data_IF_866533976978
#
_entry.id   IF_866533976978
#
_cell.length_a   1.000
_cell.length_b   1.000
_cell.length_c   1.000
_cell.angle_alpha   90.00
_cell.angle_beta   90.00
_cell.angle_gamma   90.00
#
_symmetry.space_group_name_H-M   'P 1'
#
loop_
_entity.id
_entity.type
_entity.pdbx_description
1 polymer ?
#
# COMPACT_ATOMS: atom_id res chain seq x y z
N UNK A 1 13.69 -14.72 21.27
CA UNK A 1 13.25 -14.45 19.63
C UNK A 1 12.41 -13.41 19.25
N UNK A 2 11.77 -12.99 19.64
CA UNK A 2 10.58 -11.87 19.20
C UNK A 2 11.61 -10.50 19.12
N UNK A 3 12.33 -10.34 19.93
CA UNK A 3 13.17 -8.75 19.97
C UNK A 3 14.86 -8.88 20.02
N UNK A 4 14.83 -10.08 19.73
CA UNK A 4 16.77 -10.21 19.49
C UNK A 4 17.04 -9.43 17.91
N UNK A 5 17.97 -8.55 17.82
CA UNK A 5 18.18 -8.11 16.93
C UNK A 5 19.27 -9.38 15.81
N UNK A 6 20.01 -9.95 17.04
CA UNK A 6 20.64 -11.43 16.21
C UNK A 6 20.46 -12.43 15.32
N UNK A 7 18.78 -12.72 15.94
CA UNK A 7 17.73 -14.12 15.57
C UNK A 7 17.17 -13.98 14.41
N UNK A 8 17.47 -13.21 13.46
CA UNK A 8 16.34 -12.52 12.38
C UNK A 8 16.43 -13.86 11.44
N UNK A 9 16.88 -14.79 11.28
CA UNK A 9 16.45 -16.11 10.45
C UNK A 9 15.13 -16.92 11.30
N UNK A 10 15.40 -17.21 12.83
CA UNK A 10 14.83 -17.81 13.61
C UNK A 10 13.34 -16.88 13.64
N UNK A 11 13.15 -15.85 13.65
CA UNK A 11 12.24 -14.98 13.48
C UNK A 11 11.27 -15.17 11.72
N UNK A 12 12.43 -15.52 10.42
CA UNK A 12 11.59 -16.18 9.56
C UNK A 12 11.11 -16.92 9.45
N UNK A 13 11.48 -18.28 10.49
CA UNK A 13 11.51 -19.71 10.40
C UNK A 13 9.76 -19.46 11.53
N UNK A 14 9.93 -18.97 12.45
CA UNK A 14 8.88 -18.42 13.81
C UNK A 14 7.47 -18.36 12.50
N UNK A 15 7.57 -16.94 11.54
CA UNK A 15 6.40 -16.27 11.32
C UNK A 15 5.77 -17.40 9.62
N UNK A 16 6.91 -17.91 9.09
CA UNK A 16 6.58 -18.84 8.12
C UNK A 16 6.01 -20.40 8.48
N UNK A 17 6.21 -21.28 10.10
CA UNK A 17 5.65 -22.23 10.45
C UNK A 17 4.47 -21.79 11.31
N UNK A 18 3.72 -20.87 10.95
CA UNK A 18 2.72 -20.60 11.84
C UNK A 18 1.78 -21.32 11.39
N UNK A 19 1.00 -21.82 12.36
CA UNK A 19 -0.49 -22.47 12.59
C UNK A 19 -1.93 -22.01 12.61
N UNK A 20 -1.94 -20.40 12.87
CA UNK A 20 -3.21 -20.34 12.67
C UNK A 20 -3.85 -20.34 14.40
N UNK A 21 -3.02 -20.62 15.33
CA UNK A 21 -3.30 -20.66 16.82
C UNK A 21 -4.27 -20.03 17.21
N UNK A 22 -5.46 -19.76 17.85
CA UNK A 22 -5.49 -18.90 18.35
C UNK A 22 -5.59 -19.11 19.64
N UNK A 23 -5.51 -17.17 20.44
CA UNK A 23 -5.06 -17.56 21.76
C UNK A 23 -6.76 -17.77 23.00
N UNK A 24 -6.82 -18.33 23.76
CA UNK A 24 -7.98 -18.75 24.44
C UNK A 24 -8.34 -17.85 25.47
N UNK A 25 -9.34 -16.73 24.82
CA UNK A 25 -9.87 -15.56 25.82
C UNK A 25 -9.94 -16.28 27.26
N UNK A 26 -10.66 -17.39 27.42
CA UNK A 26 -10.98 -17.35 29.17
C UNK A 26 -10.48 -17.94 29.90
N UNK A 27 -8.84 -17.92 29.50
CA UNK A 27 -7.80 -18.18 30.25
C UNK A 27 -7.50 -16.98 31.20
N UNK A 28 -7.33 -16.77 32.48
CA UNK A 28 -6.73 -15.68 33.71
C UNK A 28 -5.77 -15.04 33.43
N UNK A 29 -4.58 -15.92 32.98
CA UNK A 29 -3.00 -16.28 33.07
C UNK A 29 -2.51 -16.20 31.53
N UNK A 30 -2.07 -15.75 30.66
CA UNK A 30 -1.41 -16.13 29.49
C UNK A 30 0.70 -15.77 29.84
N UNK A 31 0.75 -17.12 29.37
CA UNK A 31 2.56 -16.81 29.39
C UNK A 31 3.06 -16.09 28.21
N UNK A 32 4.36 -15.59 28.14
CA UNK A 32 4.94 -14.63 27.70
C UNK A 32 5.14 -15.10 26.18
N UNK A 33 5.35 -16.71 26.25
CA UNK A 33 5.29 -17.85 25.20
C UNK A 33 4.14 -18.28 24.22
N UNK A 34 3.04 -17.95 24.92
CA UNK A 34 2.04 -18.19 24.79
C UNK A 34 1.10 -17.12 23.51
N UNK A 35 1.76 -15.83 23.98
CA UNK A 35 1.29 -14.48 23.46
C UNK A 35 2.03 -14.24 22.58
N UNK A 36 3.28 -14.50 22.47
CA UNK A 36 4.32 -14.19 21.64
C UNK A 36 4.04 -14.96 20.31
N UNK A 37 3.61 -16.52 20.23
CA UNK A 37 3.48 -17.75 19.64
C UNK A 37 2.39 -17.39 18.95
N UNK A 38 1.16 -17.23 19.93
CA UNK A 38 -0.46 -16.94 18.99
C UNK A 38 -0.98 -15.34 18.94
N UNK A 39 -0.74 -14.72 19.55
CA UNK A 39 -0.89 -12.87 19.56
C UNK A 39 -0.06 -12.21 18.53
N UNK A 40 1.51 -12.02 19.23
CA UNK A 40 2.17 -11.28 18.70
C UNK A 40 2.37 -11.57 17.32
N UNK A 41 2.99 -12.85 17.18
CA UNK A 41 2.91 -13.59 15.53
C UNK A 41 1.88 -12.76 14.44
N UNK A 42 0.63 -12.75 14.97
CA UNK A 42 -0.60 -12.29 14.14
C UNK A 42 -0.08 -11.02 13.67
N UNK A 43 0.01 -10.18 14.73
CA UNK A 43 0.29 -8.31 14.66
C UNK A 43 1.59 -8.89 13.61
N UNK A 44 2.95 -9.82 13.92
CA UNK A 44 3.95 -9.52 12.60
C UNK A 44 3.47 -9.86 11.35
N UNK A 45 2.90 -10.83 11.29
CA UNK A 45 2.46 -11.40 9.93
C UNK A 45 1.97 -10.11 9.32
N UNK A 46 0.54 -9.71 9.75
CA UNK A 46 -0.18 -8.39 8.88
C UNK A 46 0.57 -7.00 9.00
N UNK A 47 1.17 -6.79 9.74
CA UNK A 47 2.65 -5.88 9.56
C UNK A 47 3.54 -5.94 8.42
N UNK A 48 4.41 -7.31 8.26
CA UNK A 48 4.75 -7.48 7.07
C UNK A 48 4.55 -7.68 5.67
N UNK A 49 3.11 -7.93 5.69
CA UNK A 49 2.01 -7.89 4.67
C UNK A 49 1.82 -6.34 4.52
N UNK A 50 1.38 -5.52 4.87
CA UNK A 50 1.60 -4.24 4.92
C UNK A 50 2.27 -3.45 4.83
N UNK A 51 3.25 -3.34 5.59
CA UNK A 51 4.64 -2.57 5.17
C UNK A 51 5.92 -3.26 4.28
N UNK A 52 6.00 -4.45 3.86
CA UNK A 52 6.75 -4.90 3.28
C UNK A 52 6.13 -4.64 1.49
N UNK A 53 6.59 -3.84 0.43
CA UNK A 53 6.33 -3.67 -0.69
C UNK A 53 6.38 -5.27 -1.69
N UNK A 54 5.52 -5.99 -2.42
CA UNK A 54 5.64 -6.85 -3.27
C UNK A 54 6.32 -6.69 -4.04
N UNK A 55 7.30 -8.13 -4.48
CA UNK A 55 8.88 -8.13 -5.23
C UNK A 55 7.55 -8.04 -6.66
N UNK A 56 6.62 -8.04 -6.75
CA UNK A 56 6.01 -8.56 -8.59
C UNK A 56 5.32 -7.01 -8.98
N UNK A 57 4.99 -5.85 -8.29
CA UNK A 57 4.61 -5.14 -8.61
C UNK A 57 5.02 -3.50 -8.10
N UNK A 58 6.38 -3.95 -6.57
CA UNK A 58 7.01 -2.53 -6.22
C UNK A 58 5.80 -2.38 -4.96
N UNK A 59 4.59 -2.84 -5.11
CA UNK A 59 4.03 -1.90 -4.14
C UNK A 59 3.49 -2.82 -2.96
N UNK A 60 3.40 -1.18 -1.82
CA UNK A 60 2.98 -1.90 -0.69
C UNK A 60 0.92 -2.04 -0.84
N UNK A 61 0.77 -2.57 0.55
CA UNK A 61 -1.26 -2.70 0.21
C UNK A 61 -2.06 -0.92 -0.11
N UNK A 62 -1.09 -0.28 0.65
CA UNK A 62 -2.00 1.34 0.19
C UNK A 62 -1.99 1.57 -0.54
N UNK A 63 -0.61 1.58 -1.46
CA UNK A 63 -0.35 2.09 -2.18
C UNK A 63 -1.27 1.20 -3.94
N UNK A 64 -1.59 0.15 -3.41
CA UNK A 64 -2.30 -0.95 -4.48
C UNK A 64 -3.39 -0.78 -4.10
N UNK A 65 -3.80 -0.33 -3.14
CA UNK A 65 -5.70 -0.08 -2.98
C UNK A 65 -5.82 1.25 -3.64
N UNK A 66 -4.67 2.23 -3.49
CA UNK A 66 -4.86 3.63 -4.39
C UNK A 66 -5.10 3.76 -5.76
N UNK A 67 -4.00 2.78 -6.48
CA UNK A 67 -3.62 2.59 -7.77
C UNK A 67 -5.45 1.40 -8.69
N UNK A 68 -5.62 0.82 -7.40
CA UNK A 68 -6.72 0.02 -7.80
C UNK A 68 -8.29 1.10 -7.83
N UNK A 69 -8.43 1.92 -7.28
CA UNK A 69 -9.62 3.16 -6.78
C UNK A 69 -9.30 3.97 -8.25
N UNK A 70 -7.74 4.29 -8.42
CA UNK A 70 -8.22 4.85 -9.80
C UNK A 70 -8.33 4.59 -10.63
N UNK A 71 -8.05 3.11 -11.05
CA UNK A 71 -8.62 2.21 -12.04
C UNK A 71 -9.98 2.16 -12.11
N UNK A 72 -10.67 1.51 -11.25
CA UNK A 72 -11.85 1.61 -10.92
C UNK A 72 -13.08 2.54 -11.19
N UNK A 73 -12.34 3.79 -11.01
CA UNK A 73 -12.67 4.95 -11.33
C UNK A 73 -12.31 5.97 -12.50
N UNK A 74 -11.61 5.28 -13.39
CA UNK A 74 -11.05 5.19 -14.72
C UNK A 74 -10.40 7.31 -14.34
N UNK A 75 -9.39 6.96 -13.74
CA UNK A 75 -8.67 8.33 -13.53
C UNK A 75 -7.55 8.43 -14.11
N UNK A 76 -8.07 8.57 -15.49
CA UNK A 76 -6.68 8.69 -16.25
C UNK A 76 -6.41 10.39 -16.89
N UNK A 77 -7.42 10.92 -16.87
CA UNK A 77 -7.38 12.28 -18.06
C UNK A 77 -7.86 13.33 -17.04
N UNK A 78 -6.81 14.87 -17.47
CA UNK A 78 -6.94 15.58 -16.25
C UNK A 78 -8.16 16.00 -16.21
N UNK A 79 -9.42 15.82 -17.02
CA UNK A 79 -10.95 16.71 -17.25
C UNK A 79 -11.45 15.77 -15.76
N UNK A 80 -10.66 14.56 -15.60
CA UNK A 80 -10.88 13.79 -14.89
C UNK A 80 -10.75 14.31 -12.96
N UNK A 81 -9.75 14.54 -13.30
CA UNK A 81 -8.94 15.14 -11.86
C UNK A 81 -9.95 15.52 -10.80
N UNK A 82 -9.28 14.56 -9.75
CA UNK A 82 -10.10 14.96 -8.09
C UNK A 82 -8.56 15.38 -7.21
N UNK A 83 -9.51 16.07 -6.40
CA UNK A 83 -8.80 16.38 -4.58
C UNK A 83 -8.06 15.33 -4.12
N UNK A 84 -7.09 15.17 -3.81
CA UNK A 84 -6.46 14.30 -2.77
C UNK A 84 -7.27 14.02 -1.48
N UNK A 85 -7.81 14.96 -1.34
CA UNK A 85 -8.70 14.22 -0.21
C UNK A 85 -10.27 13.67 -0.81
N UNK A 86 -10.90 13.97 -1.58
CA UNK A 86 -12.16 13.12 -2.28
C UNK A 86 -11.67 11.50 -2.77
N UNK A 87 -10.14 11.75 -3.03
CA UNK A 87 -9.48 10.04 -3.77
C UNK A 87 -9.74 9.68 -2.79
N UNK A 88 -9.25 9.93 -1.57
CA UNK A 88 -8.56 8.90 0.07
C UNK A 88 -10.24 8.89 0.59
N UNK A 89 -10.64 9.30 0.19
CA UNK A 89 -12.70 9.03 0.89
C UNK A 89 -12.73 7.81 -0.02
N UNK A 90 -12.40 8.02 -1.44
CA UNK A 90 -13.17 7.13 -2.81
C UNK A 90 -12.32 5.75 -2.17
N UNK A 91 -11.38 5.94 -2.18
CA UNK A 91 -10.26 4.56 -2.21
C UNK A 91 -10.67 3.77 -0.94
N UNK A 92 -10.90 4.46 0.49
CA UNK A 92 -11.48 4.05 1.91
C UNK A 92 -12.89 3.27 1.14
N UNK A 93 -13.96 3.45 0.57
CA UNK A 93 -14.63 2.94 0.42
C UNK A 93 -14.99 1.81 -0.94
N UNK A 94 -14.41 2.04 -1.65
CA UNK A 94 -14.08 0.84 -2.35
C UNK A 94 -12.98 0.30 -2.39
N UNK A 95 -11.73 -0.11 -1.27
CA UNK A 95 -11.21 -1.01 -1.08
C UNK A 95 -11.22 -1.32 0.34
N UNK A 96 -12.22 -1.34 1.50
CA UNK A 96 -12.38 -1.31 2.87
C UNK A 96 -11.06 -0.64 3.77
N UNK A 97 -10.52 -0.06 3.79
CA UNK A 97 -9.28 0.64 3.96
C UNK A 97 -9.87 1.03 5.42
N UNK A 98 -8.77 0.33 6.94
CA UNK A 98 -9.76 0.64 8.13
C UNK A 98 -8.67 1.87 8.31
N UNK A 99 -7.29 1.82 8.00
CA UNK A 99 -6.17 2.99 8.49
C UNK A 99 -6.47 4.60 8.44
N UNK A 100 -6.09 5.47 9.07
CA UNK A 100 -6.32 7.05 9.15
C UNK A 100 -6.28 7.53 7.51
N UNK A 101 -7.30 8.31 7.68
CA UNK A 101 -6.99 9.34 6.47
C UNK A 101 -6.15 9.75 6.08
N UNK A 102 -5.31 10.43 6.89
CA UNK A 102 -4.13 11.50 6.71
C UNK A 102 -2.96 10.36 6.43
N UNK A 103 -3.24 9.12 6.45
CA UNK A 103 -1.69 8.44 6.28
C UNK A 103 -2.07 8.02 4.55
N UNK A 104 -3.57 7.73 4.08
CA UNK A 104 -3.84 7.75 2.78
C UNK A 104 -3.20 8.66 2.16
N UNK A 105 -3.78 9.88 2.67
CA UNK A 105 -3.60 11.15 1.68
C UNK A 105 -2.27 11.30 1.63
N UNK A 106 -1.23 11.17 2.93
CA UNK A 106 0.12 11.19 2.40
C UNK A 106 0.77 9.92 1.67
N UNK A 107 -0.08 8.78 1.53
CA UNK A 107 0.65 8.11 0.70
C UNK A 107 -0.04 8.37 -1.22
N UNK A 108 -1.14 8.97 -1.57
CA UNK A 108 -1.57 9.90 -2.60
C UNK A 108 -0.72 10.42 -3.28
N UNK A 109 -0.32 11.72 -2.41
CA UNK A 109 0.40 12.54 -2.42
C UNK A 109 2.33 11.93 -2.81
N UNK A 110 2.64 11.39 -2.02
CA UNK A 110 3.74 10.35 -2.23
C UNK A 110 4.17 9.54 -3.69
N UNK A 111 3.18 8.90 -4.19
CA UNK A 111 2.97 8.45 -5.43
C UNK A 111 2.85 9.54 -6.68
N UNK A 112 2.72 10.71 -6.41
CA UNK A 112 2.19 11.76 -7.38
C UNK A 112 3.83 12.30 -7.25
N UNK A 113 4.53 12.82 -6.10
CA UNK A 113 5.64 13.35 -6.34
C UNK A 113 6.60 12.87 -7.41
N UNK A 114 7.12 13.96 -7.90
CA UNK A 114 7.76 13.75 -9.51
C UNK A 114 9.15 14.28 -9.34
N UNK A 115 9.68 14.82 -8.59
CA UNK A 115 11.01 15.50 -8.48
C UNK A 115 12.32 14.49 -8.00
N UNK A 116 13.08 15.11 -8.61
CA UNK A 116 14.80 13.96 -8.48
C UNK A 116 14.73 13.99 -7.09
N UNK A 117 14.90 12.52 -6.70
CA UNK A 117 14.73 11.50 -5.42
C UNK A 117 13.66 11.20 -5.22
N UNK A 118 12.27 11.69 -5.50
CA UNK A 118 11.22 10.96 -5.24
C UNK A 118 11.04 9.67 -6.34
N UNK A 119 9.77 9.82 -7.18
CA UNK A 119 9.24 8.63 -7.89
C UNK A 119 9.92 8.48 -9.36
N UNK A 120 10.81 7.99 -9.89
CA UNK A 120 11.82 7.68 -11.48
C UNK A 120 10.46 7.93 -12.27
N UNK A 121 9.07 7.02 -11.94
CA UNK A 121 7.78 6.98 -12.65
C UNK A 121 6.99 6.72 -11.65
N UNK A 122 6.51 8.46 -11.73
CA UNK A 122 5.31 8.39 -10.28
C UNK A 122 4.17 8.45 -11.18
N UNK A 123 3.21 7.09 -10.45
CA UNK A 123 2.13 6.75 -11.07
C UNK A 123 0.91 7.71 -10.65
N UNK A 124 0.90 9.17 -9.71
CA UNK A 124 -0.10 10.20 -10.38
C UNK A 124 0.47 11.31 -10.51
N UNK A 125 -0.58 11.82 -11.18
CA UNK A 125 0.23 13.56 -11.73
C UNK A 125 0.19 14.22 -10.78
N UNK A 126 1.00 15.43 -10.29
CA UNK A 126 0.91 16.42 -9.21
C UNK A 126 0.09 17.54 -9.52
N UNK A 127 -0.73 17.37 -9.75
CA UNK A 127 -1.58 19.17 -9.91
C UNK A 127 -1.61 19.83 -8.64
N UNK A 128 -1.06 20.75 -8.56
CA UNK A 128 -0.74 21.62 -7.49
C UNK A 128 0.76 21.40 -6.84
N UNK A 129 0.57 21.97 -5.45
CA UNK A 129 1.75 21.66 -4.55
C UNK A 129 2.02 20.46 -3.85
N UNK A 130 3.05 19.48 -3.96
CA UNK A 130 3.01 17.94 -3.73
C UNK A 130 4.32 17.76 -2.88
N UNK A 131 4.85 19.50 -3.09
CA UNK A 131 6.14 19.12 -2.09
C UNK A 131 7.64 19.74 -2.95
N UNK A 132 8.71 19.69 -2.38
CA UNK A 132 10.10 20.08 -3.37
C UNK A 132 11.21 19.31 -2.61
N UNK A 133 11.86 18.81 -3.76
CA UNK A 133 13.13 18.22 -3.09
C UNK A 133 14.03 18.98 -2.06
N UNK A 134 13.90 20.24 -1.80
CA UNK A 134 14.63 20.90 -1.02
C UNK A 134 14.04 20.54 0.15
N UNK A 135 12.69 20.22 0.76
CA UNK A 135 12.32 19.84 2.33
C UNK A 135 11.67 18.54 1.83
N UNK A 136 12.31 17.47 0.97
CA UNK A 136 11.72 16.01 0.61
C UNK A 136 10.22 15.98 0.65
N UNK A 137 9.47 16.75 0.19
CA UNK A 137 8.03 16.48 -0.32
C UNK A 137 6.82 17.07 1.21
N UNK A 138 8.05 17.04 2.18
CA UNK A 138 7.29 17.92 3.44
C UNK A 138 6.68 19.38 3.31
N UNK A 139 6.80 20.08 2.43
CA UNK A 139 6.10 21.19 1.83
C UNK A 139 4.64 21.08 1.51
N UNK A 140 4.38 19.84 1.06
CA UNK A 140 3.20 19.63 0.18
C UNK A 140 1.73 20.76 0.68
N UNK A 141 1.17 21.26 -0.32
CA UNK A 141 -0.38 21.66 0.16
C UNK A 141 -1.18 20.68 0.97
N UNK A 142 -2.67 21.27 1.61
CA UNK A 142 -2.92 20.26 2.50
C UNK A 142 -4.05 19.72 0.71
N UNK A 143 -4.04 18.32 1.30
CA UNK A 143 -5.12 17.52 0.31
C UNK A 143 -6.22 18.50 -0.02
N UNK A 144 -6.90 19.07 0.43
CA UNK A 144 -7.78 19.19 -0.08
C UNK A 144 -7.80 20.85 -0.89
N UNK A 145 -6.81 21.18 -1.73
CA UNK A 145 -6.21 21.93 -2.11
C UNK A 145 -5.32 21.34 -3.41
N UNK A 146 -4.84 20.39 -3.54
CA UNK A 146 -4.49 19.64 -4.30
C UNK A 146 -4.89 18.77 -5.50
N UNK A 147 -4.89 18.49 -6.64
CA UNK A 147 -5.21 17.73 -7.25
C UNK A 147 -4.63 16.06 -8.08
N UNK A 148 -4.88 15.33 -8.20
CA UNK A 148 -4.58 14.53 -8.95
C UNK A 148 -5.32 13.53 -9.67
N UNK A 149 -4.45 12.54 -11.04
CA UNK A 149 -4.98 11.93 -11.67
C UNK A 149 -4.04 10.80 -12.21
N UNK A 150 -4.34 9.47 -12.55
CA UNK A 150 -2.76 8.47 -13.09
C UNK A 150 -2.31 9.02 -14.17
N UNK A 151 -1.11 9.06 -14.84
CA UNK A 151 -0.68 9.53 -15.88
C UNK A 151 -1.25 8.17 -16.83
N UNK A 152 -1.40 8.90 -17.94
CA UNK A 152 -1.76 7.96 -19.17
C UNK A 152 -0.68 6.76 -19.49
N UNK A 153 0.46 7.03 -19.43
CA UNK A 153 1.36 5.75 -19.48
C UNK A 153 1.26 4.41 -18.74
N UNK A 154 0.39 4.66 -17.31
CA UNK A 154 0.62 4.01 -16.48
C UNK A 154 -0.39 2.35 -17.07
N UNK A 155 -1.63 2.81 -18.10
CA UNK A 155 -1.99 1.40 -18.65
C UNK A 155 -1.24 1.22 -19.36
N UNK A 156 -0.31 1.50 -19.78
CA UNK A 156 0.67 0.40 -20.60
C UNK A 156 1.82 -0.25 -20.18
N UNK A 157 2.14 -0.18 -18.57
CA UNK A 157 2.63 -0.76 -17.22
C UNK A 157 1.82 -1.47 -16.90
N UNK A 158 0.87 -1.30 -16.43
CA UNK A 158 -0.77 -2.49 -15.61
C UNK A 158 -1.55 -2.78 -16.73
N UNK A 159 -1.03 -3.18 -17.69
CA UNK A 159 -2.39 -3.76 -18.71
C UNK A 159 -3.70 -3.73 -17.85
N UNK A 160 -4.86 -3.61 -19.02
CA UNK A 160 -6.26 -3.94 -18.54
C UNK A 160 -6.51 -5.20 -18.21
N UNK A 161 -5.77 -5.90 -19.65
CA UNK A 161 -6.12 -7.20 -19.96
C UNK A 161 -5.92 -8.05 -19.02
N UNK A 162 -4.95 -7.69 -17.93
CA UNK A 162 -4.43 -8.34 -16.99
C UNK A 162 -5.28 -8.73 -15.64
N UNK A 163 -6.62 -7.96 -16.00
CA UNK A 163 -7.36 -8.12 -14.22
C UNK A 163 -8.12 -9.37 -14.66
N UNK A 164 -8.02 -9.93 -16.03
CA UNK A 164 -8.61 -11.27 -16.24
C UNK A 164 -7.92 -12.87 -15.33
N UNK A 165 -7.02 -12.37 -15.34
CA UNK A 165 -6.03 -13.37 -14.74
C UNK A 165 -5.20 -12.70 -13.22
N UNK A 166 -5.81 -11.52 -12.55
CA UNK A 166 -5.45 -11.06 -11.63
C UNK A 166 -5.91 -11.99 -10.28
N UNK A 167 -5.62 -12.34 -9.38
CA UNK A 167 -6.11 -12.72 -7.88
C UNK A 167 -6.29 -11.67 -7.22
N UNK A 168 -7.99 -11.42 -7.08
CA UNK A 168 -8.10 -10.35 -5.79
C UNK A 168 -8.25 -10.69 -4.62
N UNK A 169 -8.59 -9.55 -3.42
CA UNK A 169 -8.98 -9.95 -2.16
C UNK A 169 -9.95 -9.78 -2.31
N UNK A 170 -10.86 -10.64 -1.48
CA UNK A 170 -11.82 -10.36 -0.71
C UNK A 170 -12.06 -10.08 0.81
N UNK A 171 -13.17 -8.98 0.93
CA UNK A 171 -13.21 -8.36 2.01
C UNK A 171 -14.80 -8.26 2.20
N UNK A 172 -15.38 -8.61 3.34
CA UNK A 172 -16.86 -8.37 3.63
C UNK A 172 -17.69 -9.01 2.30
N UNK A 173 -17.09 -9.87 1.61
CA UNK A 173 -17.60 -10.25 0.80
C UNK A 173 -17.87 -9.78 -0.86
N UNK A 174 -17.01 -8.34 -0.33
CA UNK A 174 -16.44 -7.57 -1.92
C UNK A 174 -15.25 -7.77 -2.54
N UNK A 175 -15.14 -8.12 -3.25
CA UNK A 175 -13.83 -7.86 -4.11
C UNK A 175 -13.49 -6.30 -4.15
N UNK A 176 -11.75 -6.46 -3.74
CA UNK A 176 -11.43 -5.26 -3.48
C UNK A 176 -9.87 -5.21 -4.62
N UNK A 177 -8.83 -4.99 -4.28
CA UNK A 177 -7.40 -4.76 -4.93
C UNK A 177 -6.93 -6.18 -5.13
N UNK A 178 -6.58 -6.35 -6.13
CA UNK A 178 -5.50 -7.82 -6.57
C UNK A 178 -4.57 -7.91 -5.12
N UNK A 179 -3.97 -9.45 -4.98
CA UNK A 179 -2.87 -9.43 -4.31
C UNK A 179 -1.35 -9.20 -4.43
N UNK A 180 -1.39 -8.56 -6.09
CA UNK A 180 -0.42 -7.97 -6.76
C UNK A 180 -0.98 -7.27 -8.14
N UNK A 181 0.07 -6.39 -8.73
CA UNK A 181 0.00 -6.49 -10.31
C UNK A 181 1.02 -7.00 -11.07
N UNK A 182 1.11 -7.15 -12.30
CA UNK A 182 1.68 -7.60 -13.11
C UNK A 182 2.31 -6.81 -13.90
N UNK A 183 3.30 -5.59 -13.76
CA UNK A 183 3.54 -4.69 -14.55
C UNK A 183 4.48 -5.28 -15.60
N UNK A 184 4.50 -4.76 -16.86
CA UNK A 184 5.49 -5.49 -17.83
C UNK A 184 6.79 -4.38 -17.70
N UNK A 185 7.17 -3.90 -16.60
CA UNK A 185 8.51 -3.11 -15.90
C UNK A 185 8.94 -3.57 -14.70
N UNK A 186 10.29 -3.59 -13.94
CA UNK A 186 10.12 -4.35 -12.71
C UNK A 186 10.37 -2.70 -12.02
N UNK A 187 8.56 -1.98 -11.65
CA UNK A 187 8.81 -1.12 -10.59
C UNK A 187 9.32 -0.78 -9.80
N UNK A 188 9.98 -1.92 -8.82
CA UNK A 188 10.02 -1.93 -7.40
C UNK A 188 11.90 -2.08 -7.39
N UNK A 189 12.67 -2.04 -8.81
CA UNK A 189 13.83 -1.51 -9.11
C UNK A 189 13.64 -0.33 -9.81
N UNK A 190 12.79 0.44 -10.54
CA UNK A 190 12.41 1.41 -11.07
C UNK A 190 12.45 2.92 -9.64
N UNK A 191 11.77 2.46 -8.91
CA UNK A 191 11.07 3.54 -8.29
C UNK A 191 11.87 3.23 -6.76
N UNK A 192 12.67 2.12 -6.34
CA UNK A 192 12.78 1.72 -5.20
C UNK A 192 11.64 1.71 -4.47
N UNK A 193 11.45 0.96 -3.28
CA UNK A 193 11.05 1.15 -2.66
C UNK A 193 11.62 1.11 -0.74
N UNK A 194 11.09 1.69 0.23
CA UNK A 194 11.09 1.56 1.63
C UNK A 194 10.08 0.32 2.55
N UNK A 195 10.70 -0.78 3.34
CA UNK A 195 9.91 -1.26 3.82
C UNK A 195 10.68 -1.92 4.93
#
# INVERSE_FOLDING_TARGET
>A
LAFNKKRANDRKDWLNNYENEILDMNKKDVSYEEFIDKELIQFSRADNIRSIPKLEDGLKVSTRKILYACFKRNLFEEKNEIKVAQLSGYVSEHTEYHHGEVSLQGAIINMAQDYVGANNIPLLYPNGQFGTRILGGKDSASSRYIFTYCKNYIKNIFHPEDNLILDYNIEDGNSIEPKFYIPIIPMILINGNEG
#
